data_IF_377795691891
#
_entry.id   IF_377795691891
#
_cell.length_a   1.000
_cell.length_b   1.000
_cell.length_c   1.000
_cell.angle_alpha   90.00
_cell.angle_beta   90.00
_cell.angle_gamma   90.00
#
_symmetry.space_group_name_H-M   'P 1'
#
loop_
_entity.id
_entity.type
_entity.pdbx_description
1 polymer ?
#
# COMPACT_ATOMS: atom_id res chain seq x y z
N UNK A 1 29.34 -30.93 -9.42
CA UNK A 1 28.13 -29.91 -8.03
C UNK A 1 29.14 -28.52 -7.97
N UNK A 2 28.62 -27.57 -8.62
CA UNK A 2 28.94 -26.43 -8.58
C UNK A 2 27.95 -25.79 -7.15
N UNK A 3 29.04 -25.77 -6.56
CA UNK A 3 28.83 -24.95 -4.61
C UNK A 3 28.52 -23.11 -5.11
N UNK A 4 28.01 -23.09 -6.12
CA UNK A 4 28.61 -21.57 -5.97
C UNK A 4 26.97 -20.28 -6.77
N UNK A 5 26.09 -21.69 -7.25
CA UNK A 5 24.99 -20.77 -7.41
C UNK A 5 23.83 -20.85 -6.77
N UNK A 6 23.72 -21.52 -5.81
CA UNK A 6 22.91 -22.59 -4.58
C UNK A 6 22.18 -21.09 -3.48
N UNK A 7 23.23 -19.77 -3.13
CA UNK A 7 22.65 -18.91 -2.63
C UNK A 7 22.72 -17.89 -2.61
N UNK A 8 22.69 -17.31 -4.12
CA UNK A 8 22.32 -16.14 -4.78
C UNK A 8 21.20 -15.61 -4.78
N UNK A 9 20.78 -14.96 -3.73
CA UNK A 9 19.24 -13.90 -3.54
C UNK A 9 19.06 -13.56 -4.93
N UNK A 10 17.95 -14.05 -6.02
CA UNK A 10 17.47 -13.62 -7.20
C UNK A 10 16.00 -12.90 -7.12
N UNK A 11 15.97 -11.52 -6.89
CA UNK A 11 14.86 -10.83 -5.93
C UNK A 11 14.04 -10.03 -6.78
N UNK A 12 13.65 -9.96 -7.01
CA UNK A 12 12.08 -9.08 -7.66
C UNK A 12 11.81 -7.77 -7.42
N UNK A 13 11.67 -6.92 -6.94
CA UNK A 13 10.64 -5.86 -6.27
C UNK A 13 9.74 -5.43 -7.48
N UNK A 14 8.25 -5.04 -6.71
CA UNK A 14 7.26 -4.87 -7.67
C UNK A 14 6.73 -3.95 -6.65
N UNK A 15 6.65 -2.46 -6.94
CA UNK A 15 5.83 -1.65 -6.56
C UNK A 15 4.24 -1.45 -6.24
N UNK A 16 3.21 -1.89 -5.86
CA UNK A 16 2.21 -2.20 -5.58
C UNK A 16 1.22 -0.80 -5.22
N UNK A 17 2.16 0.13 -4.42
CA UNK A 17 1.60 0.83 -3.65
C UNK A 17 1.46 2.46 -4.99
N UNK A 18 2.57 2.34 -5.95
CA UNK A 18 1.99 3.72 -7.02
C UNK A 18 0.94 3.41 -8.01
N UNK A 19 0.83 2.08 -8.51
CA UNK A 19 -0.30 1.29 -9.37
C UNK A 19 -0.17 -0.20 -8.62
N UNK A 20 -1.92 -0.49 -8.54
CA UNK A 20 -2.47 -1.74 -8.02
C UNK A 20 -2.14 -3.06 -8.77
N UNK A 21 -1.26 -3.78 -8.22
CA UNK A 21 -1.64 -4.99 -9.34
C UNK A 21 -2.53 -6.03 -8.74
N UNK A 22 -3.48 -6.44 -9.32
CA UNK A 22 -4.27 -7.43 -9.03
C UNK A 22 -3.82 -8.60 -9.11
N UNK A 23 -4.15 -9.64 -7.60
CA UNK A 23 -3.61 -10.75 -7.15
C UNK A 23 -3.60 -12.11 -8.42
N UNK A 24 -4.53 -11.56 -9.87
CA UNK A 24 -4.86 -12.28 -10.63
C UNK A 24 -3.13 -12.51 -11.68
N UNK A 25 -2.80 -11.20 -11.69
CA UNK A 25 -1.43 -11.05 -12.06
C UNK A 25 -0.30 -10.71 -11.64
N UNK A 26 -0.75 -10.45 -10.10
CA UNK A 26 0.92 -11.05 -9.37
C UNK A 26 0.86 -12.62 -9.40
N UNK A 27 -0.03 -13.23 -9.14
CA UNK A 27 -0.06 -15.05 -9.37
C UNK A 27 0.89 -15.62 -10.47
N UNK A 28 0.35 -14.83 -11.51
CA UNK A 28 0.95 -15.12 -13.17
C UNK A 28 2.85 -14.46 -13.16
N UNK A 29 2.90 -13.33 -12.55
CA UNK A 29 4.02 -12.82 -12.16
C UNK A 29 5.46 -13.78 -11.23
N UNK A 30 4.47 -14.39 -10.26
CA UNK A 30 4.96 -15.17 -9.20
C UNK A 30 5.43 -16.50 -10.19
N UNK A 31 4.68 -16.98 -11.18
CA UNK A 31 5.17 -18.52 -12.20
C UNK A 31 5.92 -17.99 -12.87
N UNK A 32 6.18 -16.55 -13.44
CA UNK A 32 7.07 -16.17 -14.31
C UNK A 32 8.55 -16.47 -13.70
N UNK A 33 8.23 -15.64 -12.10
CA UNK A 33 10.07 -15.37 -11.48
C UNK A 33 10.14 -16.95 -10.81
N UNK A 34 9.39 -18.00 -10.50
CA UNK A 34 9.91 -19.24 -10.65
C UNK A 34 10.46 -19.93 -11.81
N UNK A 35 9.84 -19.73 -12.75
CA UNK A 35 10.31 -20.30 -14.15
C UNK A 35 11.74 -19.62 -14.34
N UNK A 36 12.05 -18.39 -14.09
CA UNK A 36 13.42 -17.49 -14.21
C UNK A 36 13.88 -17.99 -13.00
N UNK A 37 13.73 -19.11 -12.14
CA UNK A 37 14.74 -19.14 -10.97
C UNK A 37 15.01 -18.53 -10.02
N UNK A 38 14.47 -17.28 -9.80
CA UNK A 38 13.84 -16.14 -8.23
C UNK A 38 13.29 -16.64 -7.80
N UNK A 39 13.96 -16.51 -6.57
CA UNK A 39 13.63 -17.13 -5.04
C UNK A 39 13.50 -15.81 -3.97
N UNK A 40 13.19 -14.70 -4.47
CA UNK A 40 12.31 -13.76 -3.48
C UNK A 40 11.48 -13.04 -4.36
N UNK A 41 10.17 -12.46 -4.02
CA UNK A 41 9.48 -11.20 -4.50
C UNK A 41 9.63 -10.67 -3.08
N UNK A 42 9.69 -9.31 -3.43
CA UNK A 42 9.55 -8.06 -2.60
C UNK A 42 8.35 -7.15 -3.19
N UNK A 43 7.62 -6.95 -2.25
CA UNK A 43 5.88 -6.44 -2.37
C UNK A 43 6.19 -4.61 -1.39
N UNK A 44 6.58 -4.20 -2.31
CA UNK A 44 6.59 -2.02 -1.79
C UNK A 44 4.48 -2.09 -1.52
N UNK A 45 4.23 -2.06 -0.63
CA UNK A 45 3.00 -2.17 -0.07
C UNK A 45 2.52 -0.93 0.35
N UNK A 46 2.79 0.08 0.44
CA UNK A 46 2.50 1.12 1.28
C UNK A 46 3.53 2.51 0.79
N UNK A 47 3.03 3.31 0.21
CA UNK A 47 3.75 4.83 0.38
C UNK A 47 2.72 5.45 0.33
N UNK A 48 3.46 7.06 -0.23
CA UNK A 48 2.35 8.27 0.23
C UNK A 48 1.39 8.25 -1.15
N UNK A 49 1.32 7.43 -2.04
CA UNK A 49 0.13 7.27 -3.00
C UNK A 49 -1.22 6.25 -2.37
N UNK A 50 -0.68 4.92 -1.68
CA UNK A 50 -1.63 4.30 -1.49
C UNK A 50 -1.31 2.84 -0.28
N UNK A 51 -2.41 2.61 0.18
CA UNK A 51 -1.72 1.46 0.73
C UNK A 51 -2.73 0.23 0.59
N UNK A 52 -2.23 -0.64 0.59
CA UNK A 52 -2.69 -1.94 -0.75
C UNK A 52 -2.55 -3.19 0.33
N UNK A 53 -2.21 -3.05 1.87
CA UNK A 53 -2.59 -4.53 2.31
C UNK A 53 -3.61 -4.24 3.49
N UNK A 54 -4.74 -5.53 3.58
CA UNK A 54 -5.45 -5.31 4.97
C UNK A 54 -5.30 -5.48 6.14
N UNK A 55 -5.12 -4.42 7.04
CA UNK A 55 -4.78 -4.66 8.40
C UNK A 55 -6.48 -5.12 9.38
N UNK A 56 -6.89 -5.81 10.04
CA UNK A 56 -8.15 -6.39 10.53
C UNK A 56 -7.94 -4.79 11.92
N UNK A 57 -8.91 -4.23 11.91
CA UNK A 57 -9.30 -3.34 12.85
C UNK A 57 -8.75 -1.85 12.87
N UNK A 58 -8.10 -1.90 11.46
CA UNK A 58 -7.35 -0.76 10.86
C UNK A 58 -8.47 -0.44 9.20
N UNK A 59 -9.94 -0.09 9.29
CA UNK A 59 -10.56 -0.42 7.92
C UNK A 59 -9.98 0.50 7.03
N UNK A 60 -9.59 2.00 7.62
CA UNK A 60 -9.66 2.86 6.99
C UNK A 60 -8.71 3.06 5.85
N UNK A 61 -7.28 2.76 6.06
CA UNK A 61 -6.19 1.93 5.49
C UNK A 61 -6.41 1.25 4.47
N UNK A 62 -7.95 0.63 3.84
CA UNK A 62 -8.00 0.05 2.54
C UNK A 62 -9.28 0.91 2.47
N UNK A 63 -10.26 1.41 2.93
CA UNK A 63 -11.61 2.12 3.09
C UNK A 63 -10.90 3.44 2.08
N UNK A 64 -10.39 4.22 2.39
CA UNK A 64 -9.63 5.55 2.10
C UNK A 64 -8.45 5.61 1.44
N UNK A 65 -7.61 4.86 2.29
CA UNK A 65 -5.72 5.26 1.46
C UNK A 65 -5.86 3.90 0.89
N UNK A 66 -6.49 3.15 0.10
CA UNK A 66 -6.50 2.02 -0.80
C UNK A 66 -7.15 2.75 -2.19
N UNK A 67 -7.34 4.03 -1.78
CA UNK A 67 -8.49 4.92 -3.46
C UNK A 67 -8.11 5.93 -3.62
N UNK A 68 -7.89 6.34 -4.54
CA UNK A 68 -7.70 7.92 -5.41
C UNK A 68 -9.13 8.49 -6.22
N UNK A 69 -8.92 9.69 -6.07
CA UNK A 69 -9.90 10.56 -6.37
C UNK A 69 -9.88 12.15 -6.34
N UNK A 70 -10.96 12.79 -6.82
CA UNK A 70 -11.17 13.80 -6.59
C UNK A 70 -11.00 14.43 -5.50
N UNK A 71 -10.56 15.04 -4.55
CA UNK A 71 -10.93 15.14 -3.00
C UNK A 71 -10.55 16.75 -2.60
N UNK A 72 -11.18 16.97 -1.78
CA UNK A 72 -10.17 18.46 -1.39
C UNK A 72 -9.90 18.42 0.53
N UNK A 73 -10.25 17.03 0.63
CA UNK A 73 -9.64 16.73 2.74
C UNK A 73 -9.14 15.79 2.47
N UNK A 74 -9.47 14.29 1.48
CA UNK A 74 -8.38 13.35 1.63
C UNK A 74 -9.58 12.37 2.44
N UNK A 75 -11.09 13.08 2.97
CA UNK A 75 -11.24 12.07 4.25
C UNK A 75 -12.06 10.49 3.90
N UNK A 76 -11.84 10.54 2.17
CA UNK A 76 -12.57 9.69 1.57
C UNK A 76 -11.84 8.77 0.77
N UNK A 77 -10.73 9.52 0.07
CA UNK A 77 -9.50 8.86 -0.63
C UNK A 77 -8.15 9.73 -0.69
N UNK A 78 -7.63 9.36 -1.32
CA UNK A 78 -6.31 10.49 -1.50
C UNK A 78 -6.67 10.78 -3.10
N UNK A 79 -5.39 11.97 -3.11
CA UNK A 79 -5.32 12.77 -4.25
C UNK A 79 -5.07 11.59 -5.60
N UNK A 80 -5.16 12.03 -6.76
CA UNK A 80 -4.74 11.52 -8.20
C UNK A 80 -3.66 11.31 -7.87
N UNK A 81 -2.90 10.60 -8.43
CA UNK A 81 -1.06 10.76 -8.62
C UNK A 81 -0.63 9.97 -9.97
N UNK A 82 0.20 10.21 -10.50
CA UNK A 82 0.70 9.54 -11.63
C UNK A 82 -0.53 9.76 -12.48
N UNK A 83 -0.89 10.37 -13.18
CA UNK A 83 -1.87 11.11 -13.85
C UNK A 83 -3.15 9.99 -14.27
N UNK A 84 -3.11 8.91 -12.84
CA UNK A 84 -4.33 8.33 -12.56
C UNK A 84 -5.02 8.01 -11.00
N UNK A 85 -6.32 7.54 -11.06
CA UNK A 85 -6.78 7.79 -10.08
C UNK A 85 -8.46 9.04 -9.67
N UNK A 86 -8.43 9.15 -11.13
CA UNK A 86 -9.62 10.33 -11.31
C UNK A 86 -10.59 9.93 -10.31
N UNK A 87 -11.11 8.60 -10.26
CA UNK A 87 -12.10 8.32 -9.55
C UNK A 87 -12.01 7.11 -8.58
N UNK A 88 -12.26 7.72 -7.39
CA UNK A 88 -12.30 6.20 -6.56
C UNK A 88 -13.13 5.14 -6.59
N UNK A 89 -13.84 5.20 -7.45
CA UNK A 89 -14.88 3.99 -7.35
C UNK A 89 -14.65 3.32 -8.66
N UNK A 90 -13.46 3.47 -9.61
CA UNK A 90 -13.35 2.72 -10.58
C UNK A 90 -12.32 1.36 -10.10
N UNK A 91 -13.10 0.48 -9.89
CA UNK A 91 -12.54 -0.90 -9.71
C UNK A 91 -11.73 -1.46 -10.42
N UNK A 92 -11.76 -0.76 -12.33
CA UNK A 92 -10.91 -1.13 -13.48
C UNK A 92 -9.28 -0.48 -13.35
N UNK A 93 -9.43 1.02 -12.74
CA UNK A 93 -8.06 1.48 -12.68
C UNK A 93 -6.85 0.87 -11.53
N UNK A 94 -5.90 0.74 -12.02
CA UNK A 94 -4.89 0.56 -11.31
C UNK A 94 -4.49 1.30 -10.19
N UNK A 95 -4.85 2.57 -10.00
CA UNK A 95 -4.82 3.60 -8.54
C UNK A 95 -5.77 2.86 -7.67
N UNK A 96 -6.13 2.27 -7.61
CA UNK A 96 -7.48 1.82 -6.85
C UNK A 96 -7.56 0.23 -6.62
N UNK A 97 -7.30 -0.29 -4.86
CA UNK A 97 -7.35 -1.57 -4.94
C UNK A 97 -6.49 -2.08 -3.39
N UNK A 98 -6.71 -3.49 -3.37
CA UNK A 98 -6.07 -3.89 -2.12
C UNK A 98 -5.64 -5.45 -2.18
N UNK A 99 -5.14 -5.82 -1.06
CA UNK A 99 -5.02 -7.39 -0.99
C UNK A 99 -5.78 -7.73 0.53
N UNK A 100 -7.06 -7.88 0.33
CA UNK A 100 -7.75 -8.56 1.73
C UNK A 100 -6.55 -9.53 2.29
N UNK A 101 -7.25 -9.75 3.37
CA UNK A 101 -5.93 -10.70 4.67
C UNK A 101 -6.23 -12.15 3.66
N UNK A 102 -6.84 -12.54 3.13
CA UNK A 102 -6.96 -13.94 2.63
C UNK A 102 -6.45 -13.59 0.75
N UNK A 103 -6.19 -12.84 0.23
CA UNK A 103 -5.33 -12.56 -0.92
C UNK A 103 -4.46 -12.76 -0.03
N UNK A 104 -4.08 -11.91 0.02
CA UNK A 104 -2.36 -11.74 0.86
C UNK A 104 -1.96 -13.20 1.27
N UNK A 105 -2.73 -13.75 1.62
CA UNK A 105 -2.71 -15.38 2.35
C UNK A 105 -2.99 -16.45 1.28
N UNK A 106 -3.49 -16.17 0.10
CA UNK A 106 -3.30 -17.00 -1.13
C UNK A 106 -2.01 -16.98 -1.38
N UNK A 107 -1.84 -15.50 -1.98
CA UNK A 107 -0.27 -14.97 -2.48
C UNK A 107 0.99 -15.91 -1.90
N UNK A 108 0.93 -15.78 -0.59
CA UNK A 108 1.60 -16.07 0.36
C UNK A 108 1.92 -17.79 0.16
N UNK A 109 0.82 -18.78 0.10
CA UNK A 109 1.18 -19.38 -0.08
C UNK A 109 0.98 -20.28 -1.36
N UNK A 110 1.13 -19.71 -2.58
CA UNK A 110 1.14 -19.64 -4.02
C UNK A 110 2.39 -19.35 -4.21
N UNK A 111 3.11 -18.48 -3.64
CA UNK A 111 4.80 -18.32 -3.76
C UNK A 111 5.31 -19.32 -2.95
N UNK A 112 5.19 -19.64 -1.78
CA UNK A 112 5.75 -21.07 -1.20
C UNK A 112 5.89 -21.86 -2.08
N UNK A 113 4.62 -22.75 -2.71
CA UNK A 113 4.54 -23.49 -3.56
C UNK A 113 5.48 -23.60 -5.10
N UNK A 114 6.15 -22.61 -5.12
CA UNK A 114 7.10 -22.43 -5.92
C UNK A 114 8.66 -21.82 -5.27
N UNK A 115 8.64 -22.23 -4.26
CA UNK A 115 10.29 -21.95 -3.41
C UNK A 115 10.37 -20.33 -3.52
N UNK A 116 9.47 -19.67 -3.54
CA UNK A 116 9.57 -18.19 -3.14
C UNK A 116 9.14 -17.28 -2.02
N UNK A 117 10.55 -16.56 -1.45
CA UNK A 117 9.88 -16.25 -0.32
C UNK A 117 9.32 -14.89 -0.66
N UNK A 118 8.20 -14.34 0.04
CA UNK A 118 7.60 -12.79 -0.32
C UNK A 118 7.77 -12.01 0.88
N UNK A 119 8.79 -10.78 0.85
CA UNK A 119 9.06 -10.04 1.54
C UNK A 119 7.95 -8.54 1.27
N UNK A 120 7.14 -8.67 2.69
CA UNK A 120 6.38 -7.06 2.24
C UNK A 120 7.34 -6.26 3.07
N UNK A 121 7.05 -4.93 2.32
CA UNK A 121 7.87 -3.72 2.60
C UNK A 121 6.41 -3.08 3.00
N UNK A 122 6.91 -2.40 4.04
CA UNK A 122 5.87 -1.16 4.28
C UNK A 122 6.87 -0.02 5.29
N UNK A 123 6.74 1.27 4.39
CA UNK A 123 7.79 2.52 5.06
C UNK A 123 7.44 3.26 5.81
N UNK A 124 8.18 3.86 6.82
CA UNK A 124 7.95 4.58 7.84
C UNK A 124 9.20 5.12 8.20
N UNK A 125 9.40 6.05 9.08
CA UNK A 125 8.38 7.17 9.04
C UNK A 125 8.57 8.04 7.74
N UNK A 126 9.31 7.99 6.27
CA UNK A 126 9.28 8.19 5.43
C UNK A 126 7.84 7.54 4.48
N UNK A 127 7.73 8.09 3.17
CA UNK A 127 6.49 7.32 2.11
C UNK A 127 5.38 6.87 2.98
N UNK A 128 4.68 7.76 4.24
CA UNK A 128 3.91 7.25 4.47
C UNK A 128 2.43 8.11 4.80
N UNK A 129 2.34 9.11 3.82
CA UNK A 129 1.47 10.09 3.74
C UNK A 129 -0.05 9.02 3.68
N UNK A 130 0.03 8.04 2.85
CA UNK A 130 -1.43 7.32 2.97
C UNK A 130 -1.78 6.84 4.50
N UNK A 131 -0.76 6.36 4.89
CA UNK A 131 -1.62 5.45 6.23
C UNK A 131 -1.95 7.10 7.05
N UNK A 132 -0.99 7.96 7.04
CA UNK A 132 -1.45 8.98 8.18
C UNK A 132 -2.57 9.70 7.70
N UNK A 133 -3.53 9.72 6.58
CA UNK A 133 -4.43 10.16 5.98
C UNK A 133 -5.24 9.48 6.41
N UNK A 134 -5.61 7.91 6.50
CA UNK A 134 -5.94 6.80 6.59
C UNK A 134 -6.29 7.27 8.61
N UNK A 135 -5.35 7.72 9.15
CA UNK A 135 -4.95 7.30 10.42
C UNK A 135 -5.64 8.91 11.06
N UNK A 136 -5.63 10.15 10.44
CA UNK A 136 -6.56 11.19 10.36
C UNK A 136 -8.27 11.26 10.52
N UNK A 137 -8.47 10.33 9.13
CA UNK A 137 -10.08 9.87 9.03
C UNK A 137 -10.24 9.38 10.50
N UNK A 138 -9.69 8.22 10.77
CA UNK A 138 -10.12 7.58 11.35
C UNK A 138 -10.57 8.39 13.04
N UNK A 139 -9.64 8.83 13.33
CA UNK A 139 -9.51 10.48 14.35
C UNK A 139 -10.84 10.92 14.21
N UNK A 140 -10.75 11.15 13.39
CA UNK A 140 -12.15 12.09 13.06
C UNK A 140 -13.44 11.49 13.20
N UNK A 141 -13.47 10.04 12.77
CA UNK A 141 -14.60 9.14 12.91
C UNK A 141 -14.95 8.98 14.70
N UNK A 142 -13.80 8.79 15.84
CA UNK A 142 -13.94 8.69 16.75
C UNK A 142 -14.33 9.84 17.88
N UNK A 143 -13.46 11.25 17.48
CA UNK A 143 -13.34 12.19 17.94
C UNK A 143 -15.07 13.22 18.94
N UNK A 144 -16.28 12.80 18.52
CA UNK A 144 -17.25 13.19 18.55
C UNK A 144 -18.01 12.03 19.55
N UNK A 145 -17.38 10.66 19.24
CA UNK A 145 -18.19 9.52 20.37
C UNK A 145 -17.23 8.79 20.88
N UNK A 146 -16.14 8.71 20.83
CA UNK A 146 -14.91 8.58 21.96
C UNK A 146 -13.68 9.04 21.93
N UNK A 147 -13.65 10.09 22.68
CA UNK A 147 -12.38 11.23 22.53
C UNK A 147 -10.78 10.68 23.23
N UNK A 148 -11.02 9.20 24.15
CA UNK A 148 -9.83 8.53 24.44
C UNK A 148 -9.05 7.80 23.35
N UNK A 149 -10.44 7.14 22.19
CA UNK A 149 -9.72 5.94 21.18
C UNK A 149 -9.86 7.13 19.87
N UNK A 150 -10.08 8.48 19.90
CA UNK A 150 -9.34 9.05 18.94
C UNK A 150 -7.74 9.62 19.37
N UNK A 151 -7.82 10.33 20.37
CA UNK A 151 -6.75 10.35 20.78
C UNK A 151 -5.08 9.37 20.45
N UNK A 152 -5.53 8.32 20.53
CA UNK A 152 -4.62 6.94 20.01
C UNK A 152 -3.64 7.01 18.87
N UNK A 153 -5.14 8.12 17.47
CA UNK A 153 -4.71 7.98 16.36
C UNK A 153 -4.50 9.84 16.11
N UNK A 154 -4.40 10.67 17.18
CA UNK A 154 -4.11 11.40 16.58
C UNK A 154 -2.29 11.90 16.21
N UNK A 155 -1.63 11.94 14.91
CA UNK A 155 -0.53 12.55 14.97
C UNK A 155 -0.19 13.77 15.15
N UNK A 156 0.56 14.13 16.23
CA UNK A 156 0.41 15.43 16.86
C UNK A 156 2.00 15.92 16.17
N UNK A 157 2.98 14.96 15.93
CA UNK A 157 4.39 15.19 15.16
C UNK A 157 4.77 15.05 13.83
N UNK A 158 3.71 14.74 13.66
CA UNK A 158 3.72 15.09 11.95
C UNK A 158 2.47 15.67 10.94
N UNK A 159 1.51 16.91 12.07
CA UNK A 159 0.99 17.80 11.61
C UNK A 159 1.30 18.39 10.28
N UNK A 160 2.01 19.06 10.89
CA UNK A 160 2.78 19.71 9.75
C UNK A 160 3.52 19.12 8.72
N UNK A 161 3.94 17.95 8.72
CA UNK A 161 4.92 17.38 7.36
C UNK A 161 3.06 16.15 6.45
N UNK A 162 2.38 16.55 7.39
CA UNK A 162 1.12 15.81 6.58
C UNK A 162 0.06 17.21 5.97
N UNK A 163 0.63 18.50 5.81
CA UNK A 163 0.62 20.19 5.30
C UNK A 163 1.86 20.25 4.34
N UNK A 164 2.72 19.64 4.69
CA UNK A 164 3.84 19.96 3.49
C UNK A 164 3.78 18.97 2.37
N UNK A 165 3.60 17.53 2.50
CA UNK A 165 3.55 17.18 1.46
C UNK A 165 1.80 17.13 0.80
N UNK A 166 1.30 17.80 1.08
CA UNK A 166 -0.04 18.02 0.22
C UNK A 166 -0.54 19.05 -0.30
N UNK A 167 0.69 20.09 -0.18
CA UNK A 167 0.58 21.70 -0.45
C UNK A 167 1.31 22.17 -1.48
N UNK A 168 2.94 21.54 -0.89
CA UNK A 168 4.29 22.39 -1.37
C UNK A 168 4.81 21.86 -2.12
N UNK A 169 4.48 20.44 -2.25
CA UNK A 169 5.26 19.70 -3.86
C UNK A 169 4.74 19.43 -4.86
N UNK A 170 3.31 20.15 -4.65
CA UNK A 170 2.56 20.35 -6.21
C UNK A 170 2.85 21.93 -6.52
N UNK A 171 3.37 22.91 -6.17
CA UNK A 171 3.18 24.22 -6.19
C UNK A 171 5.01 24.45 -7.27
N UNK A 172 5.85 23.69 -6.21
CA UNK A 172 7.40 24.24 -6.83
C UNK A 172 8.01 22.94 -7.40
N UNK A 173 7.58 22.16 -8.90
CA UNK A 173 7.70 22.28 -9.70
C UNK A 173 7.21 22.13 -10.90
#
# INVERSE_FOLDING_TARGET
>A
RSRGLGDVYKRQMLDVARNFTKKADLLKLIDILSFYKMNVLHLHLSDDEAWRVEIPGLEELTEIASRRGHTTDEQMCLYPAYAWGWNETDTTSLANGYYSRSDFMDILKYAKERHIRVIPEIDIPGHSRAAIKAMNARYQKYIDTDQSKAEEYLLTDFADTSQYLSAQNFTDN
#
